data_IF_031801736455
#
_entry.id   IF_031801736455
#
_cell.length_a   1.000
_cell.length_b   1.000
_cell.length_c   1.000
_cell.angle_alpha   90.00
_cell.angle_beta   90.00
_cell.angle_gamma   90.00
#
_symmetry.space_group_name_H-M   'P 1'
#
loop_
_entity.id
_entity.type
_entity.pdbx_description
1 polymer ?
#
# COMPACT_ATOMS: atom_id res chain seq x y z
N UNK A 1 -7.59 16.09 -2.40
CA UNK A 1 -7.49 16.55 -0.97
C UNK A 1 -8.43 15.96 -0.67
N UNK A 2 -8.42 16.07 1.11
CA UNK A 2 -9.47 16.18 2.04
C UNK A 2 -9.31 16.42 3.17
N UNK A 3 -10.53 16.24 4.14
CA UNK A 3 -10.52 16.65 5.15
C UNK A 3 -10.67 15.25 6.16
N UNK A 4 -9.25 15.62 7.01
CA UNK A 4 -8.85 14.32 7.81
C UNK A 4 -8.97 14.52 9.44
N UNK A 5 -9.63 13.88 9.91
CA UNK A 5 -9.32 13.93 11.69
C UNK A 5 -8.37 12.35 12.02
N UNK A 6 -7.42 12.36 12.11
CA UNK A 6 -6.18 11.18 12.56
C UNK A 6 -6.91 10.57 14.11
N UNK A 7 -7.41 11.55 15.41
CA UNK A 7 -7.76 11.18 16.49
C UNK A 7 -8.69 12.00 16.93
N UNK A 8 -9.95 11.93 17.64
CA UNK A 8 -11.27 12.86 18.48
C UNK A 8 -10.77 14.51 18.97
N UNK A 9 -9.62 13.69 19.55
CA UNK A 9 -8.76 14.96 20.36
C UNK A 9 -7.30 16.38 19.31
N UNK A 10 -7.62 15.73 17.89
CA UNK A 10 -7.09 16.50 16.93
C UNK A 10 -7.75 17.21 16.32
N UNK A 11 -7.46 18.22 15.45
CA UNK A 11 -8.18 18.95 14.39
C UNK A 11 -7.69 17.78 13.13
N UNK A 12 -9.28 18.86 12.23
CA UNK A 12 -9.56 18.63 10.96
C UNK A 12 -8.15 18.92 10.43
N UNK A 13 -7.28 18.29 9.27
CA UNK A 13 -6.66 18.61 8.64
C UNK A 13 -6.70 18.08 7.38
N UNK A 14 -6.03 18.81 5.89
CA UNK A 14 -6.01 18.90 4.71
C UNK A 14 -4.73 17.22 4.54
N UNK A 15 -5.15 16.12 4.23
CA UNK A 15 -4.10 14.86 3.55
C UNK A 15 -4.67 15.09 2.15
N UNK A 16 -3.51 14.50 1.59
CA UNK A 16 -3.74 14.01 0.17
C UNK A 16 -4.14 12.31 -0.34
N UNK A 17 -4.70 12.25 -0.73
CA UNK A 17 -5.60 10.88 -1.36
C UNK A 17 -5.19 10.30 -2.96
N UNK A 18 -4.62 9.49 -2.83
CA UNK A 18 -5.23 8.79 -4.34
C UNK A 18 -6.64 8.64 -4.34
N UNK A 19 -7.53 8.87 -4.95
CA UNK A 19 -9.15 8.89 -5.15
C UNK A 19 -9.47 8.15 -5.99
N UNK A 20 -10.23 6.69 -5.86
CA UNK A 20 -11.02 6.08 -6.52
C UNK A 20 -12.07 6.30 -6.49
N UNK A 21 -13.38 5.51 -7.57
CA UNK A 21 -14.83 5.17 -7.39
C UNK A 21 -15.27 4.52 -7.00
N UNK A 22 -16.51 4.09 -5.56
CA UNK A 22 -17.07 2.55 -6.45
C UNK A 22 -18.12 2.48 -7.21
N UNK A 23 -18.78 1.58 -7.17
CA UNK A 23 -19.55 0.83 -8.18
C UNK A 23 -20.59 1.82 -7.83
N UNK A 24 -21.05 3.06 -7.58
CA UNK A 24 -22.10 3.61 -6.87
C UNK A 24 -21.66 5.28 -7.74
N UNK A 25 -19.67 5.49 -8.36
CA UNK A 25 -19.58 6.98 -8.44
C UNK A 25 -18.98 7.34 -7.07
N UNK A 26 -19.57 6.78 -5.97
CA UNK A 26 -18.80 8.02 -4.72
C UNK A 26 -17.11 7.72 -4.95
N UNK A 27 -16.47 9.05 -4.43
CA UNK A 27 -15.06 8.86 -3.99
C UNK A 27 -15.04 8.17 -3.09
N UNK A 28 -13.81 7.17 -2.80
CA UNK A 28 -13.39 6.22 -1.84
C UNK A 28 -11.70 6.75 -1.70
N UNK A 29 -11.11 6.93 -0.64
CA UNK A 29 -9.91 7.91 -0.52
C UNK A 29 -8.92 6.18 -0.31
N UNK A 30 -7.91 6.22 -0.97
CA UNK A 30 -6.70 5.15 -1.18
C UNK A 30 -7.08 3.82 -1.39
N UNK A 31 -8.17 3.68 -1.92
CA UNK A 31 -8.63 2.50 -2.71
C UNK A 31 -7.80 0.81 -2.49
N UNK A 32 -8.10 0.26 -1.96
CA UNK A 32 -7.65 -1.36 -1.80
C UNK A 32 -7.69 -2.08 -3.07
N UNK A 33 -7.08 -1.56 -4.01
CA UNK A 33 -7.34 -2.56 -5.51
C UNK A 33 -6.95 -3.91 -5.82
N UNK A 34 -8.10 -4.46 -6.27
CA UNK A 34 -7.95 -5.92 -6.38
C UNK A 34 -7.71 -6.60 -7.55
N UNK A 35 -6.36 -7.25 -7.36
CA UNK A 35 -6.08 -7.60 -9.31
C UNK A 35 -6.17 -9.37 -9.05
N UNK A 36 -6.07 -9.28 -10.87
CA UNK A 36 -5.78 -11.25 -10.45
C UNK A 36 -4.94 -11.07 -11.38
N UNK A 37 -4.19 -12.82 -11.07
CA UNK A 37 -2.77 -12.82 -11.73
C UNK A 37 -2.89 -13.28 -13.33
N UNK A 38 -1.89 -12.54 -14.11
CA UNK A 38 -2.65 -12.23 -15.22
C UNK A 38 -3.49 -11.99 -15.90
N UNK A 39 -4.08 -11.05 -15.55
CA UNK A 39 -5.48 -10.09 -15.93
C UNK A 39 -4.14 -8.77 -16.00
N UNK A 40 -3.91 -7.91 -16.88
CA UNK A 40 -3.44 -6.80 -16.63
C UNK A 40 -4.43 -5.75 -16.48
N UNK A 41 -3.79 -4.32 -15.78
CA UNK A 41 -4.67 -3.61 -15.15
C UNK A 41 -4.42 -1.82 -16.01
N UNK A 42 -5.22 -1.50 -16.26
CA UNK A 42 -4.52 -0.07 -17.10
C UNK A 42 -5.33 1.06 -16.17
N UNK A 43 -4.58 1.99 -15.34
CA UNK A 43 -5.25 2.82 -14.90
C UNK A 43 -4.31 4.21 -15.02
N UNK A 44 -5.47 4.85 -15.34
CA UNK A 44 -5.25 6.31 -15.24
C UNK A 44 -5.19 7.35 -13.63
N UNK A 45 -4.16 7.95 -13.73
CA UNK A 45 -4.23 8.83 -13.12
C UNK A 45 -3.80 10.24 -12.95
N UNK A 46 -4.94 10.88 -12.66
CA UNK A 46 -5.27 12.73 -12.88
C UNK A 46 -4.41 12.96 -11.75
N UNK A 47 -3.76 13.93 -11.53
CA UNK A 47 -3.13 14.87 -10.73
C UNK A 47 -4.00 16.32 -10.94
N UNK A 48 -4.74 15.91 -9.28
CA UNK A 48 -5.79 17.18 -8.95
C UNK A 48 -5.32 18.13 -7.79
N UNK A 49 -4.19 17.46 -7.92
CA UNK A 49 -2.96 18.32 -5.99
C UNK A 49 -3.16 19.78 -6.64
N UNK A 50 -3.20 20.92 -5.87
CA UNK A 50 -3.10 22.47 -5.97
C UNK A 50 -1.46 22.45 -6.27
N UNK A 51 -0.97 23.72 -7.36
CA UNK A 51 0.51 23.84 -7.24
C UNK A 51 0.48 24.61 -5.72
N UNK A 52 -0.05 25.63 -5.27
CA UNK A 52 0.15 26.55 -4.36
C UNK A 52 -0.57 26.19 -2.60
N UNK A 53 0.02 24.88 -3.00
CA UNK A 53 0.22 23.93 -1.53
C UNK A 53 1.19 24.67 -0.36
N UNK A 54 -0.32 24.37 1.25
CA UNK A 54 0.81 24.46 2.27
C UNK A 54 1.74 23.83 2.96
N UNK A 55 2.53 23.30 3.39
CA UNK A 55 3.16 22.65 4.29
C UNK A 55 4.19 21.77 3.50
N UNK A 56 4.33 20.33 3.60
CA UNK A 56 5.54 19.56 3.13
C UNK A 56 4.90 18.91 1.83
N UNK A 57 5.81 17.82 0.95
CA UNK A 57 5.64 17.90 0.22
C UNK A 57 5.60 17.96 -1.17
N UNK A 58 5.36 17.66 -2.00
CA UNK A 58 5.29 18.47 -3.75
C UNK A 58 3.91 17.65 -4.48
N UNK A 59 3.47 18.78 -5.38
CA UNK A 59 2.08 18.13 -5.80
C UNK A 59 2.46 17.71 -7.60
N UNK A 60 3.83 17.30 -7.60
CA UNK A 60 4.19 16.42 -8.68
C UNK A 60 4.03 15.24 -7.93
N UNK A 61 3.44 14.39 -9.33
CA UNK A 61 3.71 12.66 -8.53
C UNK A 61 4.01 11.53 -9.63
N UNK A 62 4.60 11.11 -9.15
CA UNK A 62 5.52 9.18 -9.79
C UNK A 62 4.99 8.21 -9.15
N UNK A 63 3.95 7.74 -9.72
CA UNK A 63 2.80 6.54 -9.05
C UNK A 63 3.83 5.61 -9.09
N UNK A 64 4.14 4.72 -8.43
CA UNK A 64 4.72 3.45 -7.99
C UNK A 64 4.21 2.26 -7.52
N UNK A 65 4.24 1.24 -8.28
CA UNK A 65 3.70 0.05 -7.47
C UNK A 65 4.58 -0.82 -7.20
N UNK A 66 4.43 -0.95 -5.54
CA UNK A 66 5.62 -1.51 -4.89
C UNK A 66 5.96 -2.61 -5.29
N UNK A 67 7.03 -3.23 -5.43
CA UNK A 67 6.95 -5.37 -5.74
C UNK A 67 6.23 -5.37 -7.04
N UNK A 68 5.99 -4.86 -7.86
CA UNK A 68 4.77 -5.33 -9.15
C UNK A 68 6.13 -5.68 -9.82
N UNK A 69 6.39 -6.55 -10.65
CA UNK A 69 7.32 -6.00 -12.29
C UNK A 69 6.55 -5.89 -13.50
N UNK A 70 6.67 -3.88 -13.47
CA UNK A 70 6.17 -2.84 -13.98
C UNK A 70 6.96 -2.76 -15.25
N UNK A 71 6.35 -2.51 -16.45
CA UNK A 71 7.25 -1.43 -17.43
C UNK A 71 8.21 -0.54 -16.91
N UNK A 72 8.79 -0.28 -17.06
CA UNK A 72 9.72 1.20 -16.58
C UNK A 72 9.21 2.17 -16.65
N UNK A 73 8.47 2.79 -17.78
CA UNK A 73 7.13 3.78 -18.13
C UNK A 73 5.86 3.92 -16.87
N UNK A 74 5.67 2.46 -15.82
CA UNK A 74 4.60 2.23 -15.82
C UNK A 74 5.13 2.09 -14.27
N UNK A 75 6.54 2.17 -13.43
CA UNK A 75 7.11 1.91 -12.20
C UNK A 75 7.06 3.10 -11.55
N UNK A 76 7.07 4.36 -12.04
CA UNK A 76 7.03 5.48 -11.29
C UNK A 76 8.94 5.76 -10.73
N UNK A 77 9.90 6.56 -11.91
CA UNK A 77 11.03 6.26 -11.59
C UNK A 77 11.41 7.39 -10.50
N UNK A 78 12.09 7.12 -9.39
CA UNK A 78 12.54 7.80 -8.35
C UNK A 78 13.84 9.01 -9.31
N UNK A 79 14.48 8.52 -10.08
CA UNK A 79 15.49 9.64 -11.01
C UNK A 79 14.70 10.71 -11.70
N UNK A 80 13.63 10.72 -11.68
CA UNK A 80 12.69 11.73 -12.50
C UNK A 80 12.42 12.95 -11.61
N UNK A 81 12.48 13.86 -12.01
CA UNK A 81 12.58 15.09 -11.55
C UNK A 81 11.56 16.27 -12.04
N UNK A 82 11.74 17.12 -11.23
CA UNK A 82 10.84 18.31 -11.68
C UNK A 82 11.56 19.54 -11.60
N UNK A 83 11.35 20.19 -13.28
CA UNK A 83 11.66 21.66 -13.18
C UNK A 83 10.48 22.86 -13.84
N UNK A 84 10.97 23.90 -13.73
CA UNK A 84 10.07 24.78 -14.32
C UNK A 84 10.26 24.22 -15.93
N UNK A 85 10.98 23.23 -16.74
CA UNK A 85 10.51 23.68 -17.76
C UNK A 85 10.56 22.36 -18.30
N UNK A 86 10.82 21.83 -17.52
CA UNK A 86 10.98 19.95 -17.67
C UNK A 86 10.67 19.29 -16.60
N UNK A 87 10.01 17.91 -16.95
CA UNK A 87 9.85 17.01 -15.61
C UNK A 87 10.35 15.27 -16.46
N UNK A 88 10.39 14.78 -15.74
CA UNK A 88 10.58 13.23 -16.14
C UNK A 88 9.31 12.12 -16.53
N UNK A 89 9.43 11.56 -17.55
CA UNK A 89 8.83 10.90 -18.26
C UNK A 89 7.92 9.98 -17.45
N UNK A 90 7.69 9.89 -16.11
CA UNK A 90 6.86 8.88 -14.91
C UNK A 90 6.34 9.86 -14.00
N UNK A 91 6.58 11.26 -14.03
CA UNK A 91 6.16 12.14 -13.12
C UNK A 91 4.51 12.92 -13.95
N UNK A 92 3.63 13.13 -13.37
CA UNK A 92 2.74 14.41 -13.70
C UNK A 92 2.54 15.19 -12.80
N UNK A 93 2.14 16.69 -13.39
CA UNK A 93 1.91 17.86 -12.35
C UNK A 93 0.34 18.12 -11.88
N UNK A 94 0.34 18.76 -11.05
CA UNK A 94 -1.00 19.76 -10.92
C UNK A 94 -2.00 19.78 -12.55
N UNK A 95 -3.05 19.38 -12.92
CA UNK A 95 -4.14 18.96 -14.20
C UNK A 95 -3.45 18.18 -14.94
N UNK A 96 -2.40 17.47 -15.19
CA UNK A 96 -1.82 16.53 -15.61
C UNK A 96 -2.38 14.88 -15.30
N UNK A 97 -2.62 14.42 -16.38
CA UNK A 97 -2.24 12.91 -15.88
C UNK A 97 -1.71 11.61 -16.03
N UNK A 98 -1.51 10.76 -15.80
CA UNK A 98 -0.76 9.36 -16.36
C UNK A 98 -1.34 8.08 -16.48
N UNK A 99 -1.22 7.70 -17.59
CA UNK A 99 -1.67 5.57 -17.53
C UNK A 99 -0.66 4.91 -17.14
N UNK A 100 -0.81 4.51 -16.32
CA UNK A 100 -0.03 2.82 -15.94
C UNK A 100 -0.38 1.64 -16.44
N UNK A 101 0.35 0.98 -16.78
CA UNK A 101 0.18 -0.77 -17.04
C UNK A 101 0.72 -1.30 -15.94
N UNK A 102 -0.29 -2.45 -15.91
CA UNK A 102 0.19 -3.10 -14.37
C UNK A 102 -0.15 -4.67 -15.43
N UNK A 103 0.99 -5.64 -15.78
CA UNK A 103 0.50 -6.47 -16.26
C UNK A 103 0.81 -7.81 -15.48
N UNK A 104 0.26 -7.66 -14.13
CA UNK A 104 -0.19 -8.31 -12.89
C UNK A 104 0.74 -9.90 -13.09
N UNK A 105 1.52 -10.15 -13.50
CA UNK A 105 2.49 -11.21 -13.46
C UNK A 105 3.81 -11.49 -12.76
N UNK A 106 4.41 -12.75 -12.86
CA UNK A 106 5.48 -13.00 -12.11
C UNK A 106 6.51 -13.39 -12.98
N UNK A 107 7.92 -13.01 -12.45
CA UNK A 107 8.49 -13.35 -13.24
C UNK A 107 9.24 -13.95 -14.38
N UNK A 108 10.15 -14.32 -14.84
CA UNK A 108 10.64 -15.96 -15.19
C UNK A 108 9.77 -16.59 -16.29
N UNK A 109 9.07 -16.04 -17.10
CA UNK A 109 7.94 -16.50 -18.11
C UNK A 109 8.60 -17.41 -18.86
N UNK A 110 10.02 -16.95 -19.34
CA UNK A 110 10.60 -17.62 -20.40
C UNK A 110 11.33 -19.36 -19.40
N UNK A 111 11.64 -19.33 -18.44
CA UNK A 111 12.45 -20.34 -17.38
C UNK A 111 10.69 -21.38 -16.97
N UNK A 112 9.59 -20.51 -16.94
CA UNK A 112 8.26 -21.02 -16.04
C UNK A 112 7.40 -20.80 -17.02
N UNK A 113 7.26 -21.57 -18.36
CA UNK A 113 6.09 -21.32 -19.94
C UNK A 113 4.83 -21.73 -18.97
N UNK A 114 3.81 -21.10 -19.61
CA UNK A 114 2.53 -21.83 -19.33
C UNK A 114 2.64 -23.15 -19.47
N UNK A 115 1.54 -23.75 -18.13
CA UNK A 115 1.26 -24.78 -18.43
C UNK A 115 0.01 -25.33 -17.60
N UNK A 116 -0.09 -26.52 -17.68
CA UNK A 116 -1.72 -27.26 -16.96
C UNK A 116 -1.29 -26.81 -15.45
N UNK A 117 -0.14 -27.10 -14.70
CA UNK A 117 -0.13 -26.55 -13.40
C UNK A 117 0.50 -25.22 -13.09
N UNK A 118 0.47 -24.40 -14.28
CA UNK A 118 0.69 -23.33 -13.51
C UNK A 118 0.05 -22.47 -15.14
N UNK A 119 -0.60 -22.41 -14.73
CA UNK A 119 -2.12 -21.88 -16.23
C UNK A 119 -1.36 -19.90 -16.56
N UNK A 120 -0.87 -19.72 -15.53
CA UNK A 120 -0.71 -18.55 -15.94
C UNK A 120 0.96 -17.80 -16.29
N UNK A 121 2.12 -18.97 -16.21
CA UNK A 121 3.39 -18.94 -16.09
C UNK A 121 4.06 -17.83 -15.53
N UNK A 122 5.09 -18.02 -15.19
CA UNK A 122 6.05 -17.49 -14.45
C UNK A 122 6.55 -18.38 -13.18
N UNK A 123 7.40 -17.79 -12.14
CA UNK A 123 7.72 -18.18 -10.99
C UNK A 123 6.84 -18.37 -10.17
N UNK A 124 6.19 -19.03 -9.60
CA UNK A 124 5.06 -19.10 -8.55
C UNK A 124 5.86 -19.09 -7.51
N UNK A 125 6.75 -19.47 -7.07
CA UNK A 125 7.67 -18.91 -5.58
C UNK A 125 7.77 -17.20 -5.56
N UNK A 126 7.21 -16.40 -6.62
CA UNK A 126 7.19 -14.69 -6.45
C UNK A 126 5.70 -14.36 -6.31
N UNK A 127 4.77 -15.12 -5.61
CA UNK A 127 3.60 -15.24 -5.84
C UNK A 127 3.81 -13.63 -4.72
N UNK A 128 2.98 -12.71 -5.24
CA UNK A 128 3.15 -11.31 -4.66
C UNK A 128 1.85 -10.76 -4.44
N UNK A 129 1.54 -11.80 -3.46
CA UNK A 129 -0.41 -11.35 -2.40
C UNK A 129 -0.62 -9.85 -2.02
N UNK A 130 0.59 -9.60 -1.64
CA UNK A 130 0.42 -7.88 -1.24
C UNK A 130 1.55 -6.81 -1.46
N UNK A 131 1.11 -5.85 -2.19
CA UNK A 131 1.76 -5.08 -2.71
C UNK A 131 1.04 -3.61 -2.40
N UNK A 132 1.66 -2.62 -2.55
CA UNK A 132 0.99 -1.22 -2.13
C UNK A 132 1.22 0.10 -3.41
N UNK A 133 0.91 1.00 -3.57
CA UNK A 133 1.14 1.68 -4.19
C UNK A 133 1.40 3.05 -3.67
N UNK A 134 2.58 3.83 -3.91
CA UNK A 134 2.56 5.25 -3.37
C UNK A 134 3.38 6.07 -4.44
N UNK A 135 3.53 7.39 -3.82
CA UNK A 135 4.19 8.22 -4.73
C UNK A 135 5.75 8.07 -4.63
N UNK A 136 6.81 8.40 -5.81
CA UNK A 136 8.18 7.98 -5.95
C UNK A 136 8.74 9.04 -6.31
N UNK A 137 8.26 10.43 -6.58
CA UNK A 137 9.27 11.64 -6.58
C UNK A 137 10.23 11.96 -5.73
N UNK A 138 11.33 12.22 -6.47
CA UNK A 138 12.84 12.01 -5.73
C UNK A 138 12.99 13.09 -4.33
N UNK A 139 13.47 13.08 -3.39
CA UNK A 139 13.40 13.53 -2.27
C UNK A 139 12.26 13.49 -1.36
N UNK A 140 11.14 13.03 -2.08
CA UNK A 140 9.46 13.51 -1.67
C UNK A 140 8.69 12.12 -1.39
N UNK A 141 9.38 11.20 -2.06
CA UNK A 141 8.45 9.79 -1.19
C UNK A 141 7.83 10.14 -0.01
N UNK A 142 8.91 9.84 0.60
CA UNK A 142 8.49 9.37 2.43
C UNK A 142 7.34 10.71 2.45
N UNK A 143 7.74 12.30 2.05
CA UNK A 143 6.65 13.24 2.55
C UNK A 143 5.81 12.91 2.03
N UNK A 144 5.18 12.94 0.61
CA UNK A 144 3.83 12.49 -0.03
C UNK A 144 3.07 11.47 0.67
N UNK A 145 3.62 10.36 0.95
CA UNK A 145 3.30 9.11 1.50
C UNK A 145 2.90 9.36 3.07
N UNK A 146 3.86 9.98 3.85
CA UNK A 146 3.38 10.54 5.25
C UNK A 146 1.95 11.03 4.98
N UNK A 147 2.00 12.55 4.15
CA UNK A 147 0.42 12.90 3.61
C UNK A 147 -0.11 12.39 3.52
N UNK A 148 -0.38 11.18 3.08
CA UNK A 148 -1.19 9.95 2.83
C UNK A 148 -1.33 9.38 1.57
N UNK A 149 -0.97 9.69 0.87
CA UNK A 149 -0.44 9.13 -0.90
C UNK A 149 0.22 7.77 -0.41
N UNK A 150 -0.47 6.83 -0.07
CA UNK A 150 -0.62 4.98 -0.21
C UNK A 150 -1.79 4.56 0.11
N UNK A 151 -1.62 3.49 -0.70
CA UNK A 151 -2.64 2.42 -0.84
C UNK A 151 -2.12 1.24 -0.95
N UNK A 152 -3.07 -0.08 -0.89
CA UNK A 152 -2.66 -1.63 -1.02
C UNK A 152 -3.62 -1.64 -2.62
N UNK A 153 -2.21 -2.58 -3.24
CA UNK A 153 -2.95 -3.43 -4.37
C UNK A 153 -3.16 -5.21 -3.81
N UNK A 154 -3.86 -5.70 -3.88
CA UNK A 154 -4.00 -7.24 -3.49
C UNK A 154 -4.10 -7.94 -4.82
N UNK A 155 -2.95 -8.93 -4.96
CA UNK A 155 -3.14 -10.03 -6.51
C UNK A 155 -3.37 -10.58 -5.95
N UNK A 156 -3.94 -11.60 -6.69
CA UNK A 156 -5.03 -13.16 -6.11
C UNK A 156 -4.90 -14.24 -7.35
N UNK A 157 -4.20 -15.30 -7.08
CA UNK A 157 -4.04 -16.16 -8.33
C UNK A 157 -4.78 -17.65 -7.98
N UNK A 158 -4.44 -18.53 -8.30
CA UNK A 158 -5.66 -20.09 -8.02
C UNK A 158 -4.84 -20.53 -6.88
N UNK A 159 -3.52 -20.31 -6.53
CA UNK A 159 -2.73 -20.88 -5.08
C UNK A 159 -4.03 -19.74 -3.89
N UNK A 160 -3.76 -18.59 -3.94
CA UNK A 160 -4.41 -17.60 -2.98
C UNK A 160 -5.51 -16.75 -3.87
N UNK A 161 -6.69 -17.88 -3.81
CA UNK A 161 -7.86 -16.91 -4.98
C UNK A 161 -8.55 -16.02 -4.02
N UNK A 162 -8.16 -15.49 -2.39
CA UNK A 162 -8.98 -14.25 -1.99
C UNK A 162 -10.28 -15.21 -1.74
N UNK A 163 -10.97 -16.15 -1.63
CA UNK A 163 -11.76 -17.46 -1.77
C UNK A 163 -11.53 -18.44 -0.40
N UNK A 164 -11.98 -18.52 1.06
CA UNK A 164 -11.80 -19.06 2.21
C UNK A 164 -12.78 -20.26 1.96
N UNK A 165 -13.75 -20.11 0.71
CA UNK A 165 -14.61 -21.67 0.38
C UNK A 165 -14.21 -21.65 -1.29
N UNK A 166 -13.39 -21.39 -1.59
CA UNK A 166 -12.72 -22.59 -2.51
C UNK A 166 -12.52 -23.70 -2.85
N UNK A 167 -13.52 -24.45 -4.18
CA UNK A 167 -13.66 -25.68 -4.48
C UNK A 167 -12.65 -26.29 -4.75
N UNK A 168 -11.63 -25.45 -5.02
CA UNK A 168 -10.28 -25.53 -5.59
C UNK A 168 -9.46 -26.49 -4.34
N UNK A 169 -9.01 -27.82 -4.61
CA UNK A 169 -8.43 -28.46 -3.00
C UNK A 169 -7.23 -27.79 -3.23
N UNK A 170 -6.49 -27.24 -4.31
CA UNK A 170 -4.94 -26.78 -4.17
C UNK A 170 -5.52 -25.14 -3.83
N UNK A 171 -5.84 -25.10 -3.43
CA UNK A 171 -6.46 -23.31 -2.87
C UNK A 171 -6.21 -23.62 -1.57
N UNK A 172 -5.62 -22.51 -0.65
CA UNK A 172 -5.27 -21.94 0.52
C UNK A 172 -6.13 -21.53 1.31
N UNK A 173 -7.35 -21.21 0.74
CA UNK A 173 -8.44 -21.29 1.94
C UNK A 173 -8.36 -20.24 2.79
N UNK A 174 -7.01 -19.52 2.77
CA UNK A 174 -7.37 -18.27 3.47
C UNK A 174 -8.24 -17.29 4.06
N UNK A 175 -8.71 -16.44 4.85
CA UNK A 175 -9.98 -15.58 5.40
C UNK A 175 -10.05 -14.65 4.66
N UNK A 176 -10.74 -14.48 3.99
CA UNK A 176 -10.96 -13.38 2.73
C UNK A 176 -12.23 -12.48 3.24
N UNK A 177 -12.35 -11.61 2.02
CA UNK A 177 -13.84 -10.80 2.24
C UNK A 177 -13.83 -9.83 3.35
N UNK A 178 -14.48 -10.06 4.65
CA UNK A 178 -14.45 -9.29 5.75
C UNK A 178 -13.87 -9.66 6.58
N UNK A 179 -13.15 -10.72 6.13
CA UNK A 179 -11.87 -11.12 7.34
C UNK A 179 -10.41 -11.46 7.03
N UNK A 180 -10.45 -10.25 5.68
CA UNK A 180 -8.87 -10.23 5.11
C UNK A 180 -8.78 -8.54 5.42
N UNK A 181 -7.72 -8.32 5.82
CA UNK A 181 -7.99 -6.95 7.19
C UNK A 181 -6.09 -6.31 6.50
N UNK A 182 -5.94 -5.31 4.95
CA UNK A 182 -5.33 -4.58 5.46
C UNK A 182 -4.95 -3.43 6.72
N UNK A 183 -3.67 -3.40 6.84
CA UNK A 183 -3.53 -2.45 7.27
C UNK A 183 -2.45 -1.40 7.38
N UNK A 184 -2.09 -0.24 7.15
CA UNK A 184 -1.20 0.57 6.97
C UNK A 184 -0.72 0.66 8.19
N UNK A 185 0.37 1.03 9.21
CA UNK A 185 1.48 1.07 10.04
C UNK A 185 1.88 2.61 9.31
N UNK A 186 1.85 3.73 9.65
CA UNK A 186 2.78 4.93 9.50
C UNK A 186 3.12 5.90 11.52
N UNK A 187 3.86 5.75 11.46
CA UNK A 187 4.39 7.14 12.40
C UNK A 187 4.43 8.49 12.53
N UNK A 188 4.21 9.25 12.63
CA UNK A 188 3.60 10.35 12.35
C UNK A 188 4.02 11.38 13.79
N UNK A 189 4.32 12.33 13.42
CA UNK A 189 4.85 13.86 14.71
C UNK A 189 3.46 14.58 14.40
N UNK A 190 3.31 15.50 15.43
CA UNK A 190 2.07 16.50 15.61
C UNK A 190 2.99 17.62 16.49
N UNK A 191 3.16 18.59 15.97
CA UNK A 191 2.72 19.83 16.88
C UNK A 191 1.85 20.33 17.82
N UNK A 192 2.21 20.92 18.83
CA UNK A 192 1.10 21.38 19.62
C UNK A 192 -0.06 21.50 19.83
N UNK A 193 -0.14 21.84 18.45
CA UNK A 193 -1.89 22.31 17.98
C UNK A 193 -2.28 21.00 17.68
N UNK A 194 -2.03 19.74 17.54
CA UNK A 194 -2.09 18.50 16.78
C UNK A 194 -1.83 18.46 15.30
N UNK A 195 -1.27 19.50 14.59
CA UNK A 195 -0.94 19.75 13.38
C UNK A 195 0.21 18.67 13.05
N UNK A 196 -0.29 18.03 11.84
CA UNK A 196 0.77 17.27 11.43
C UNK A 196 1.90 17.73 11.04
N UNK A 197 3.04 17.26 10.74
CA UNK A 197 4.89 18.35 10.76
C UNK A 197 5.59 16.70 10.16
N UNK A 198 6.17 17.34 8.95
CA UNK A 198 7.17 16.64 8.95
C UNK A 198 8.49 17.49 8.31
N UNK A 199 9.87 16.82 8.77
CA UNK A 199 11.07 17.62 8.39
C UNK A 199 11.91 16.63 7.55
N UNK A 200 11.68 16.93 6.31
CA UNK A 200 12.70 16.49 4.75
C UNK A 200 13.93 16.72 5.70
N UNK A 201 14.66 18.05 5.85
CA UNK A 201 15.77 18.18 5.79
C UNK A 201 16.63 17.31 7.44
N UNK A 202 15.45 16.65 8.47
CA UNK A 202 16.48 15.88 9.52
C UNK A 202 17.15 14.52 8.85
N UNK A 203 18.39 14.39 9.15
CA UNK A 203 19.13 13.49 8.68
C UNK A 203 19.13 12.24 8.99
N UNK A 204 18.57 12.19 10.53
CA UNK A 204 18.17 10.83 10.97
C UNK A 204 16.79 10.45 10.77
N UNK A 205 15.84 11.21 9.66
CA UNK A 205 14.91 10.65 9.16
C UNK A 205 13.63 11.36 10.39
N UNK A 206 12.17 11.55 9.72
CA UNK A 206 11.06 11.94 10.47
C UNK A 206 10.58 10.79 11.46
N UNK A 207 11.19 10.97 12.50
CA UNK A 207 10.67 9.86 13.72
C UNK A 207 9.32 10.46 14.36
N UNK A 208 8.37 9.91 13.98
CA UNK A 208 6.83 10.14 14.31
C UNK A 208 6.40 9.60 16.15
N UNK A 209 5.95 10.28 17.07
CA UNK A 209 5.59 9.68 18.41
C UNK A 209 4.06 8.63 18.37
N UNK A 210 3.35 9.26 17.25
CA UNK A 210 2.21 8.74 17.16
C UNK A 210 1.77 7.44 15.71
N UNK A 211 1.62 6.54 16.40
CA UNK A 211 1.35 5.27 15.27
C UNK A 211 -0.12 5.43 15.20
N UNK A 212 -0.02 5.16 13.30
CA UNK A 212 -1.34 5.40 13.04
C UNK A 212 -1.61 4.13 12.65
N UNK A 213 -2.76 3.57 12.20
CA UNK A 213 -3.25 2.32 11.49
C UNK A 213 -4.55 2.71 10.49
N UNK A 214 -4.36 3.13 8.95
CA UNK A 214 -5.15 3.09 8.10
C UNK A 214 -5.51 4.70 8.36
N UNK A 215 -4.52 5.74 8.85
CA UNK A 215 -4.89 7.19 9.11
C UNK A 215 -5.17 7.50 10.34
N UNK A 216 -5.45 6.26 11.52
CA UNK A 216 -6.04 6.82 12.63
C UNK A 216 -4.93 6.35 13.92
N UNK A 217 -4.91 7.10 14.75
CA UNK A 217 -3.83 7.27 15.99
C UNK A 217 -4.85 5.94 16.82
N UNK A 218 -3.79 4.88 17.14
CA UNK A 218 -4.55 4.12 18.13
C UNK A 218 -5.92 3.45 17.87
N UNK A 219 -6.40 3.38 16.69
CA UNK A 219 -7.83 2.65 16.55
C UNK A 219 -8.14 1.50 16.73
N UNK A 220 -9.30 1.19 17.18
CA UNK A 220 -9.78 -0.21 17.90
C UNK A 220 -10.61 -0.91 16.64
N UNK A 221 -9.93 -1.97 16.25
CA UNK A 221 -10.48 -3.05 15.48
C UNK A 221 -11.61 -4.16 16.61
N UNK A 222 -13.02 -3.85 16.02
CA UNK A 222 -13.62 -5.05 16.59
C UNK A 222 -14.09 -6.01 15.63
N UNK A 223 -13.29 -7.27 16.08
CA UNK A 223 -13.38 -8.40 15.38
C UNK A 223 -14.75 -9.74 16.34
N UNK A 224 -14.88 -11.00 15.41
CA UNK A 224 -15.40 -11.82 15.59
C UNK A 224 -14.80 -12.78 16.22
N UNK A 225 -15.36 -13.75 17.02
CA UNK A 225 -14.44 -15.12 17.36
C UNK A 225 -14.28 -15.98 16.58
N UNK A 226 -13.17 -16.02 15.40
CA UNK A 226 -13.01 -16.27 14.25
C UNK A 226 -11.23 -16.03 13.86
N UNK A 227 -10.68 -17.06 13.05
CA UNK A 227 -9.44 -16.37 12.14
C UNK A 227 -9.56 -15.32 11.32
N UNK A 228 -8.24 -14.38 11.16
CA UNK A 228 -8.58 -13.40 10.33
C UNK A 228 -7.02 -13.09 9.70
N UNK A 229 -7.12 -13.10 8.34
CA UNK A 229 -6.40 -12.20 7.39
C UNK A 229 -5.59 -10.80 7.88
N UNK A 230 -4.47 -10.99 8.54
CA UNK A 230 -3.88 -9.17 8.74
C UNK A 230 -2.80 -9.38 7.82
N UNK A 231 -2.56 -8.45 6.55
CA UNK A 231 -1.63 -7.40 5.76
C UNK A 231 -1.15 -6.50 6.75
N UNK A 232 0.04 -6.61 7.07
CA UNK A 232 0.51 -5.78 7.96
C UNK A 232 1.61 -5.16 6.71
N UNK A 233 1.44 -3.38 6.92
CA UNK A 233 2.12 -2.80 5.88
C UNK A 233 3.00 -1.97 6.57
N UNK A 234 4.29 -1.94 6.73
CA UNK A 234 4.76 -0.11 7.07
C UNK A 234 5.14 0.31 6.29
N UNK A 235 4.42 1.72 5.85
CA UNK A 235 4.35 2.50 5.61
C UNK A 235 4.76 4.13 5.65
N UNK A 236 5.69 4.10 6.89
CA UNK A 236 6.24 4.50 7.81
C UNK A 236 7.45 4.88 7.16
N UNK A 237 7.76 6.41 7.13
CA UNK A 237 8.80 7.22 6.55
C UNK A 237 10.41 6.62 7.09
N UNK A 238 10.36 6.48 8.51
CA UNK A 238 11.80 6.09 8.91
C UNK A 238 12.10 5.10 10.09
N UNK A 239 10.69 4.59 9.96
CA UNK A 239 10.96 3.46 11.73
C UNK A 239 10.71 1.99 10.48
N UNK A 240 11.44 0.76 11.22
CA UNK A 240 11.50 -0.70 11.55
C UNK A 240 10.37 -0.50 12.26
N UNK A 241 9.17 -1.90 12.33
CA UNK A 241 8.21 -2.07 13.25
C UNK A 241 8.48 -3.69 13.36
N UNK A 242 7.94 -3.68 14.89
CA UNK A 242 8.39 -5.11 15.40
C UNK A 242 6.81 -5.41 15.93
N UNK A 243 6.12 -6.68 15.50
CA UNK A 243 4.76 -6.57 15.69
C UNK A 243 4.47 -7.61 16.81
N UNK A 244 3.68 -7.82 17.50
CA UNK A 244 3.59 -8.93 18.64
C UNK A 244 1.90 -8.41 19.39
N UNK A 245 1.57 -9.74 19.32
CA UNK A 245 -0.03 -9.76 19.57
C UNK A 245 -0.24 -10.09 21.11
N UNK A 246 -0.36 -9.18 21.94
CA UNK A 246 -0.80 -9.60 23.31
C UNK A 246 -2.08 -9.40 24.14
N UNK A 247 -2.52 -10.29 24.81
CA UNK A 247 -3.66 -10.54 25.70
C UNK A 247 -3.51 -9.12 26.64
N UNK A 248 -5.17 -8.95 27.67
CA UNK A 248 -5.13 -8.40 28.38
C UNK A 248 -4.37 -8.30 29.80
N UNK A 249 -3.74 -9.32 29.78
CA UNK A 249 -2.41 -9.60 30.56
C UNK A 249 -1.41 -9.87 30.24
N UNK A 250 -1.37 -8.99 29.31
CA UNK A 250 0.26 -8.87 28.41
C UNK A 250 0.97 -10.28 28.18
N UNK A 251 0.14 -10.50 27.86
CA UNK A 251 0.91 -12.59 27.67
C UNK A 251 0.44 -12.54 26.11
N UNK A 252 2.14 -12.96 25.66
CA UNK A 252 1.87 -12.96 23.78
C UNK A 252 0.83 -14.24 23.84
N UNK A 253 0.56 -14.06 22.45
CA UNK A 253 -0.30 -14.39 21.35
C UNK A 253 0.52 -15.42 20.45
N UNK A 254 0.50 -16.45 19.72
CA UNK A 254 0.77 -16.89 18.57
C UNK A 254 -0.31 -16.41 17.56
N UNK A 255 0.46 -15.91 16.41
CA UNK A 255 0.28 -16.06 15.25
C UNK A 255 0.59 -16.99 14.26
N UNK A 256 -0.17 -17.26 12.95
CA UNK A 256 0.39 -17.96 11.92
C UNK A 256 1.22 -17.09 10.89
N UNK A 257 2.88 -16.44 10.47
CA UNK A 257 3.28 -16.29 9.61
C UNK A 257 3.32 -16.48 7.84
N UNK A 258 2.38 -16.10 6.81
CA UNK A 258 2.55 -16.80 5.76
C UNK A 258 2.98 -16.17 4.59
N UNK A 259 3.35 -14.76 5.04
CA UNK A 259 4.12 -13.92 3.55
C UNK A 259 4.71 -13.03 4.15
N UNK A 260 5.83 -12.65 3.75
CA UNK A 260 7.02 -11.45 3.85
C UNK A 260 7.32 -10.86 2.20
N UNK A 261 7.33 -9.37 2.76
CA UNK A 261 7.90 -8.07 1.48
C UNK A 261 6.68 -8.69 0.06
N UNK A 262 5.61 -9.25 0.66
CA UNK A 262 4.49 -9.16 -0.51
C UNK A 262 4.59 -10.94 -1.09
N UNK A 263 5.64 -11.50 -0.63
CA UNK A 263 5.76 -12.61 -1.18
C UNK A 263 5.15 -14.21 -0.02
N UNK A 264 4.11 -14.99 -0.49
CA UNK A 264 4.11 -16.02 0.08
C UNK A 264 5.52 -17.34 0.34
N UNK A 265 4.90 -17.48 1.44
CA UNK A 265 6.36 -18.26 2.22
C UNK A 265 6.06 -19.48 1.98
N UNK A 266 7.18 -21.00 1.66
CA UNK A 266 7.38 -21.82 0.95
C UNK A 266 5.96 -22.76 2.03
N UNK A 267 6.43 -22.17 3.57
CA UNK A 267 5.99 -23.01 4.22
C UNK A 267 5.18 -21.98 5.17
N UNK A 268 4.09 -21.98 6.32
CA UNK A 268 3.65 -21.45 7.40
C UNK A 268 4.69 -21.33 8.21
N UNK A 269 5.19 -20.62 9.30
CA UNK A 269 5.63 -20.22 10.49
C UNK A 269 4.68 -20.01 11.50
N UNK A 270 5.13 -20.66 12.46
CA UNK A 270 4.36 -20.45 13.88
C UNK A 270 5.00 -19.31 14.64
N UNK A 271 4.78 -18.28 14.50
CA UNK A 271 5.89 -16.99 15.65
C UNK A 271 4.74 -17.06 17.32
N UNK A 272 6.06 -17.14 18.34
CA UNK A 272 5.36 -17.34 19.59
C UNK A 272 5.78 -15.62 20.20
#
# INVERSE_FOLDING_TARGET
IEDHVFHPNYPSQLVWNYVGKDANGNPYPNPTIHARYGRPVVLRLYNDLPEDHTGFGTPEISLHLHNLHTPSESDGFPGDYFSKTKSGPTMSRPGEFKDQFYPNIYAGLDEFPRSASNPAGGDRREALGTLWYHDRCLDFTAANATRGMAGFYLIYDALDSGNENDPNSSALRLPSGAYDYPLAFQDKRFDSNGIQVFDQLDPEGTLGDKITVNGKIEPVLRVARRKYRLRLLNAGPSRYYEFYFVNNANGLQTFTYIANDGNLLPAPLINR
#
